data_IF_006918901311
#
_entry.id   IF_006918901311
#
_cell.length_a   1.000
_cell.length_b   1.000
_cell.length_c   1.000
_cell.angle_alpha   90.00
_cell.angle_beta   90.00
_cell.angle_gamma   90.00
#
_symmetry.space_group_name_H-M   'P 1'
#
loop_
_entity.id
_entity.type
_entity.pdbx_description
1 polymer ?
#
# COMPACT_ATOMS: atom_id res chain seq x y z
N UNK A 1 -8.50 11.60 11.64
CA UNK A 1 -10.27 11.08 11.27
C UNK A 1 -10.14 10.60 12.31
N UNK A 2 -8.96 10.07 13.39
CA UNK A 2 -9.34 9.68 14.61
C UNK A 2 -10.57 9.85 15.36
N UNK A 3 -11.53 11.11 15.40
CA UNK A 3 -12.32 11.23 16.17
C UNK A 3 -13.51 11.03 15.58
N UNK A 4 -13.69 10.73 14.19
CA UNK A 4 -14.87 10.69 13.51
C UNK A 4 -15.51 9.48 13.73
N UNK A 5 -16.96 9.28 14.04
CA UNK A 5 -17.59 8.24 14.38
C UNK A 5 -17.73 7.96 12.74
N UNK A 6 -17.95 8.55 11.52
CA UNK A 6 -18.51 8.19 10.55
C UNK A 6 -17.47 9.12 9.73
N UNK A 7 -17.30 8.86 8.51
CA UNK A 7 -16.52 9.38 7.42
C UNK A 7 -17.09 9.83 6.58
N UNK A 8 -17.62 10.97 5.61
CA UNK A 8 -18.09 10.90 3.95
C UNK A 8 -16.85 11.27 3.20
N UNK A 9 -16.79 10.62 2.07
CA UNK A 9 -15.75 10.92 1.08
C UNK A 9 -16.12 11.95 -0.05
N UNK A 10 -15.81 12.96 -0.41
CA UNK A 10 -16.22 13.50 -1.23
C UNK A 10 -15.38 14.25 -2.75
N UNK A 11 -15.74 13.33 -4.05
CA UNK A 11 -14.67 13.91 -4.94
C UNK A 11 -15.59 14.17 -5.96
N UNK A 12 -15.23 15.18 -6.57
CA UNK A 12 -15.43 16.03 -7.65
C UNK A 12 -17.11 16.53 -7.69
N UNK A 13 -17.42 17.22 -6.06
CA UNK A 13 -18.52 17.42 -5.50
C UNK A 13 -19.65 15.82 -5.51
N UNK A 14 -19.19 14.72 -5.07
CA UNK A 14 -20.18 13.85 -5.15
C UNK A 14 -19.36 12.92 -3.81
N UNK A 15 -20.25 12.24 -3.18
CA UNK A 15 -20.15 11.17 -2.07
C UNK A 15 -19.65 10.35 -2.89
N UNK A 16 -18.62 9.62 -3.08
CA UNK A 16 -18.26 8.26 -3.22
C UNK A 16 -18.01 7.38 -2.36
N UNK A 17 -18.29 7.55 -0.94
CA UNK A 17 -18.03 6.87 -0.01
C UNK A 17 -18.26 7.54 1.45
N UNK A 18 -19.15 6.87 1.99
CA UNK A 18 -19.70 7.22 3.84
C UNK A 18 -19.75 5.67 4.20
N UNK A 19 -18.87 5.52 5.68
CA UNK A 19 -18.42 4.25 6.68
C UNK A 19 -17.59 4.80 7.54
N UNK A 20 -17.31 4.22 8.44
CA UNK A 20 -16.59 4.20 9.19
C UNK A 20 -15.17 4.85 9.29
N UNK A 21 -14.38 5.24 10.00
CA UNK A 21 -12.62 5.22 9.36
C UNK A 21 -11.81 4.17 9.15
N UNK A 22 -12.35 2.94 10.32
CA UNK A 22 -11.92 2.01 10.22
C UNK A 22 -11.76 1.11 9.27
N UNK A 23 -13.15 1.15 8.75
CA UNK A 23 -14.11 -0.02 7.60
C UNK A 23 -13.25 1.19 6.72
N UNK A 24 -13.17 1.69 6.00
CA UNK A 24 -12.73 2.77 4.97
C UNK A 24 -10.74 2.51 4.82
N UNK A 25 -10.27 2.33 6.08
CA UNK A 25 -9.19 1.73 5.92
C UNK A 25 -8.54 0.48 5.62
N UNK A 26 -9.11 -0.21 6.34
CA UNK A 26 -8.95 -1.89 6.27
C UNK A 26 -9.58 -2.25 4.69
N UNK A 27 -10.79 -1.33 4.06
CA UNK A 27 -11.52 -1.82 2.88
C UNK A 27 -11.33 -0.28 2.34
N UNK A 28 -10.44 -0.27 1.91
CA UNK A 28 -10.63 0.91 0.28
C UNK A 28 -10.69 0.57 -0.85
N UNK A 29 -11.86 0.69 -1.15
CA UNK A 29 -12.52 0.56 -2.56
C UNK A 29 -11.89 1.15 -3.44
N UNK A 30 -10.84 2.00 -3.46
CA UNK A 30 -10.03 2.68 -4.39
C UNK A 30 -8.96 2.98 -3.69
N UNK A 31 -7.89 3.59 -4.80
CA UNK A 31 -6.43 4.18 -4.30
C UNK A 31 -6.85 5.96 -3.80
N UNK A 32 -7.75 6.47 -4.71
CA UNK A 32 -8.39 7.46 -3.75
C UNK A 32 -8.84 7.56 -2.20
N UNK A 33 -9.52 6.58 -2.06
CA UNK A 33 -9.65 6.62 -0.62
C UNK A 33 -8.45 6.51 0.63
N UNK A 34 -7.99 5.10 -0.10
CA UNK A 34 -6.46 4.64 0.64
C UNK A 34 -5.71 5.81 0.80
N UNK A 35 -5.38 7.01 -0.19
CA UNK A 35 -4.72 8.00 0.10
C UNK A 35 -5.18 8.81 1.09
N UNK A 36 -6.57 8.85 1.84
CA UNK A 36 -6.74 10.03 2.38
C UNK A 36 -6.05 9.31 4.24
N UNK A 37 -5.70 7.98 4.19
CA UNK A 37 -4.61 7.31 5.32
C UNK A 37 -3.62 7.35 5.18
N UNK A 38 -3.20 7.50 4.18
CA UNK A 38 -1.54 7.24 3.64
C UNK A 38 -0.75 6.89 2.31
N UNK A 39 0.27 6.76 2.18
CA UNK A 39 0.26 6.26 0.61
C UNK A 39 0.50 5.11 0.48
N UNK A 40 -0.44 4.75 -0.75
CA UNK A 40 -1.01 3.08 -0.71
C UNK A 40 -0.53 2.83 -2.30
N UNK A 41 -0.31 1.57 -2.57
CA UNK A 41 -0.02 0.73 -3.84
C UNK A 41 -1.30 -0.08 -4.21
N UNK A 42 -1.48 -0.28 -5.30
CA UNK A 42 -2.87 -0.99 -6.19
C UNK A 42 -1.38 -2.02 -7.09
N UNK A 43 -1.51 -3.19 -6.34
CA UNK A 43 -0.71 -4.58 -6.86
C UNK A 43 -1.58 -5.76 -6.89
N UNK A 44 -1.19 -6.51 -8.51
CA UNK A 44 -1.72 -7.78 -8.65
C UNK A 44 -1.97 -9.09 -7.45
N UNK A 45 -2.55 -9.69 -7.15
CA UNK A 45 -2.97 -10.59 -5.87
C UNK A 45 -1.50 -11.96 -6.35
N UNK A 46 -1.29 -12.00 -7.32
CA UNK A 46 -0.75 -13.21 -7.75
C UNK A 46 0.55 -12.92 -7.70
N UNK A 47 1.07 -11.34 -7.67
CA UNK A 47 2.21 -10.97 -7.49
C UNK A 47 2.82 -11.40 -5.90
N UNK A 48 1.74 -11.23 -4.85
CA UNK A 48 1.96 -11.10 -3.52
C UNK A 48 2.15 -12.62 -3.04
N UNK A 49 0.99 -13.80 -3.62
CA UNK A 49 0.75 -14.80 -3.12
C UNK A 49 0.37 -15.68 -4.39
N UNK A 50 0.25 -17.13 -4.36
CA UNK A 50 -0.49 -18.03 -5.50
C UNK A 50 -1.75 -18.05 -5.33
N UNK A 51 -2.70 -17.62 -5.89
CA UNK A 51 -4.05 -17.46 -5.96
C UNK A 51 -4.58 -17.67 -7.37
N UNK A 52 -5.68 -18.72 -7.85
CA UNK A 52 -6.17 -18.86 -8.90
C UNK A 52 -6.97 -17.56 -9.59
N UNK A 53 -6.90 -16.20 -8.86
CA UNK A 53 -7.59 -15.47 -9.66
C UNK A 53 -6.34 -14.08 -9.71
N UNK A 54 -5.88 -14.32 -10.98
CA UNK A 54 -4.58 -13.42 -11.12
C UNK A 54 -5.20 -12.37 -11.72
N UNK A 55 -6.10 -12.16 -11.96
CA UNK A 55 -6.91 -10.30 -12.27
C UNK A 55 -7.05 -9.80 -11.37
N UNK A 56 -7.20 -10.00 -9.91
CA UNK A 56 -8.04 -9.38 -9.10
C UNK A 56 -6.25 -8.66 -8.31
N UNK A 57 -6.65 -7.09 -7.82
CA UNK A 57 -6.23 -6.66 -7.11
C UNK A 57 -6.08 -6.22 -5.92
N UNK A 58 -5.28 -5.74 -5.24
CA UNK A 58 -5.23 -5.59 -3.46
C UNK A 58 -4.49 -4.09 -3.71
N UNK A 59 -5.22 -3.21 -2.48
CA UNK A 59 -4.25 -2.38 -1.68
C UNK A 59 -3.90 -2.53 -0.86
N UNK A 60 -2.22 -2.12 -1.01
CA UNK A 60 -1.15 -2.01 0.61
C UNK A 60 -1.05 -0.69 0.49
N UNK A 61 -0.83 -0.36 1.98
CA UNK A 61 -0.35 1.13 2.38
C UNK A 61 0.88 0.61 1.98
N UNK A 62 2.26 1.86 2.20
CA UNK A 62 3.19 1.62 2.26
C UNK A 62 3.97 1.41 3.68
N UNK A 63 3.62 1.42 4.62
CA UNK A 63 3.66 0.71 6.03
C UNK A 63 3.44 -0.36 6.34
N UNK A 64 2.71 -0.99 5.16
CA UNK A 64 2.33 -2.63 5.47
C UNK A 64 3.31 -3.42 4.57
N UNK A 65 3.88 -2.93 4.15
CA UNK A 65 5.34 -3.48 3.61
C UNK A 65 6.49 -4.08 4.62
N UNK A 66 6.97 -4.74 4.20
CA UNK A 66 8.40 -5.17 5.34
C UNK A 66 9.55 -6.00 4.56
N UNK A 67 10.64 -5.03 4.42
CA UNK A 67 11.66 -4.93 3.93
C UNK A 67 12.83 -6.53 3.84
N UNK A 68 12.81 -7.55 3.41
CA UNK A 68 13.45 -8.68 3.31
C UNK A 68 14.78 -8.65 2.50
N UNK A 69 15.89 -9.57 2.83
CA UNK A 69 16.77 -9.87 2.21
C UNK A 69 16.96 -11.01 1.63
N UNK A 70 15.87 -11.87 2.01
CA UNK A 70 15.85 -12.94 0.92
C UNK A 70 15.05 -13.71 0.40
N UNK A 71 13.74 -13.42 0.15
CA UNK A 71 12.58 -13.62 -0.94
C UNK A 71 11.26 -12.24 -0.37
N UNK A 72 10.93 -12.27 -1.75
CA UNK A 72 9.14 -11.33 -1.65
C UNK A 72 9.29 -10.48 -3.32
N UNK A 73 8.74 -9.59 -3.31
CA UNK A 73 8.26 -8.73 -4.33
C UNK A 73 9.98 -7.98 -4.62
N UNK A 74 10.57 -8.36 -5.82
CA UNK A 74 11.96 -7.88 -5.78
C UNK A 74 11.79 -6.18 -6.60
N UNK A 75 12.40 -5.32 -5.86
CA UNK A 75 11.78 -3.71 -5.87
C UNK A 75 13.61 -2.95 -6.06
N UNK A 76 13.42 -2.22 -7.44
CA UNK A 76 15.04 -1.63 -7.08
C UNK A 76 14.66 -0.41 -7.21
N UNK A 77 15.07 0.33 -6.13
CA UNK A 77 14.99 1.48 -5.25
C UNK A 77 15.28 2.50 -6.06
N UNK A 78 14.74 3.62 -6.33
CA UNK A 78 14.83 4.88 -7.14
C UNK A 78 14.96 6.23 -6.00
N UNK A 79 14.27 6.42 -5.36
CA UNK A 79 14.31 7.74 -4.56
C UNK A 79 13.88 7.74 -2.73
N UNK A 80 14.54 7.97 -1.82
CA UNK A 80 14.10 8.46 -0.95
C UNK A 80 13.36 9.41 -0.34
N UNK A 81 12.39 9.20 0.32
CA UNK A 81 11.82 11.22 0.71
C UNK A 81 11.46 10.97 2.32
N UNK A 82 12.57 11.72 2.66
CA UNK A 82 12.36 12.08 3.99
C UNK A 82 10.77 12.67 4.61
N UNK A 83 10.21 11.70 5.68
CA UNK A 83 8.66 12.65 6.15
C UNK A 83 8.86 13.03 7.58
N UNK A 84 9.81 12.88 8.03
CA UNK A 84 9.95 13.11 9.55
C UNK A 84 10.60 12.20 10.27
N UNK A 85 9.58 11.13 10.88
CA UNK A 85 9.94 10.12 12.04
C UNK A 85 10.17 8.80 10.90
N UNK A 86 10.55 8.90 9.09
CA UNK A 86 10.71 7.60 8.55
C UNK A 86 10.87 8.40 7.07
N UNK A 87 11.32 7.34 6.47
CA UNK A 87 11.42 7.74 5.01
C UNK A 87 10.57 6.82 3.88
N UNK A 88 9.98 7.73 3.03
CA UNK A 88 9.07 7.15 1.92
C UNK A 88 9.87 6.49 0.64
N UNK A 89 9.96 5.18 0.59
CA UNK A 89 11.22 4.75 -0.49
C UNK A 89 10.44 4.67 -1.92
N UNK A 90 10.71 5.12 -2.74
CA UNK A 90 9.84 4.94 -3.78
C UNK A 90 10.72 3.84 -4.85
N UNK A 91 10.31 2.86 -5.43
CA UNK A 91 11.10 1.29 -5.93
C UNK A 91 10.52 1.32 -7.15
N UNK A 92 10.63 0.64 -8.04
CA UNK A 92 10.34 -0.32 -9.55
C UNK A 92 10.16 -1.51 -9.16
N UNK A 93 9.03 -2.09 -9.13
CA UNK A 93 8.86 -3.64 -9.59
C UNK A 93 7.98 -3.77 -10.60
N UNK A 94 8.53 -4.33 -11.57
CA UNK A 94 8.59 -5.12 -12.83
C UNK A 94 8.12 -3.33 -13.32
N UNK A 95 7.21 -3.18 -14.25
CA UNK A 95 7.37 -1.64 -14.46
C UNK A 95 6.07 -0.34 -13.80
N UNK A 96 6.19 -1.23 -12.85
CA UNK A 96 5.23 -0.52 -11.90
C UNK A 96 5.55 0.36 -10.51
N UNK A 97 5.37 1.38 -10.09
CA UNK A 97 5.90 2.08 -9.19
C UNK A 97 5.27 1.72 -7.82
N UNK A 98 6.26 1.23 -6.91
CA UNK A 98 5.92 1.12 -5.66
C UNK A 98 6.60 1.99 -4.83
N UNK A 99 5.30 2.16 -3.65
CA UNK A 99 5.83 2.88 -2.02
C UNK A 99 5.98 2.11 -1.16
N UNK A 100 7.04 2.10 -0.09
CA UNK A 100 7.68 1.61 0.76
C UNK A 100 7.90 2.06 2.11
N UNK A 101 7.35 2.46 3.76
CA UNK A 101 8.36 3.26 4.55
C UNK A 101 9.50 2.56 5.03
N UNK A 102 10.90 3.01 5.28
CA UNK A 102 11.56 2.63 6.02
C UNK A 102 12.03 3.39 7.18
N UNK A 103 12.94 2.94 7.63
CA UNK A 103 13.90 3.62 9.45
C UNK A 103 14.84 4.71 8.51
N UNK A 104 15.58 3.96 7.37
CA UNK A 104 16.57 4.92 6.28
C UNK A 104 16.43 5.25 5.36
N UNK A 105 17.23 6.05 4.24
CA UNK A 105 17.01 6.01 3.00
C UNK A 105 18.10 5.02 2.38
N UNK A 106 17.83 4.42 1.42
CA UNK A 106 18.22 3.46 0.24
C UNK A 106 18.79 4.58 -0.88
N UNK A 107 20.15 3.82 -0.74
CA UNK A 107 20.88 4.42 -2.25
C UNK A 107 20.04 3.98 -3.45
N UNK A 108 19.73 4.81 -4.55
CA UNK A 108 19.29 4.31 -5.93
C UNK A 108 19.91 3.27 -6.75
N UNK A 109 18.95 2.44 -7.29
CA UNK A 109 19.74 1.26 -7.42
C UNK A 109 19.53 0.05 -6.95
N UNK A 110 19.51 0.00 -5.30
CA UNK A 110 19.51 -1.10 -4.34
C UNK A 110 18.36 -1.46 -5.02
N UNK A 111 18.64 -2.82 -4.47
CA UNK A 111 17.38 -4.13 -5.06
C UNK A 111 17.37 -4.68 -3.78
N UNK A 112 15.72 -4.83 -3.42
CA UNK A 112 15.46 -5.19 -1.97
C UNK A 112 14.39 -5.86 -2.15
N UNK A 113 13.99 -6.87 -1.26
CA UNK A 113 12.63 -7.61 -1.12
C UNK A 113 11.44 -7.03 -0.45
N UNK A 114 10.14 -7.30 -0.58
CA UNK A 114 9.25 -6.48 0.22
C UNK A 114 7.80 -7.64 0.15
N UNK A 115 7.66 -7.67 1.47
CA UNK A 115 6.94 -8.97 1.81
C UNK A 115 5.77 -8.03 2.31
N UNK A 116 4.18 -8.92 2.42
CA UNK A 116 3.18 -8.60 2.87
C UNK A 116 2.47 -9.32 4.00
N UNK A 117 2.44 -9.26 5.07
CA UNK A 117 1.86 -10.11 6.01
C UNK A 117 0.38 -11.16 5.03
N UNK A 118 0.11 -12.20 5.96
CA UNK A 118 -0.79 -13.02 4.95
C UNK A 118 -2.07 -12.43 5.75
N UNK A 119 -2.38 -11.73 6.67
CA UNK A 119 -3.18 -11.04 7.76
C UNK A 119 -3.65 -9.89 6.75
N UNK A 120 -2.97 -8.94 6.31
CA UNK A 120 -3.38 -7.99 5.65
C UNK A 120 -3.33 -8.78 4.27
N UNK A 121 -3.25 -9.29 3.37
CA UNK A 121 -3.71 -9.31 2.36
C UNK A 121 -5.06 -10.29 2.26
N UNK A 122 -5.29 -11.33 3.33
CA UNK A 122 -7.09 -11.34 3.64
C UNK A 122 -7.34 -10.46 4.22
N UNK A 123 -7.38 -9.32 4.74
CA UNK A 123 -8.19 -8.19 5.01
C UNK A 123 -8.88 -7.67 4.02
N UNK A 124 -7.61 -7.05 2.89
CA UNK A 124 -7.72 -6.91 1.29
C UNK A 124 -8.26 -7.44 0.37
N UNK A 125 -8.56 -9.16 0.63
CA UNK A 125 -9.69 -9.58 0.04
C UNK A 125 -10.84 -9.83 0.19
N UNK A 126 -11.54 -9.90 1.84
CA UNK A 126 -12.27 -9.62 2.17
C UNK A 126 -13.00 -8.42 1.73
N UNK A 127 -14.45 -8.38 1.47
CA UNK A 127 -15.19 -7.29 0.65
C UNK A 127 -16.54 -6.83 1.26
#
# INVERSE_FOLDING_TARGET
LPFADRVVVLKDKKIIAKDTPKNLYEHPKDLYIASLFGEANKIPINIVKTYADTKRRIIVYAHEFKVSEKSGLEVRVTNSYYMGGHYLIEGIYEDQKLYFNHHKPMDPEKEVFLNISIETINQRLEI
#
